data_IF_304535960239
#
_entry.id   IF_304535960239
#
_cell.length_a   1.000
_cell.length_b   1.000
_cell.length_c   1.000
_cell.angle_alpha   90.00
_cell.angle_beta   90.00
_cell.angle_gamma   90.00
#
_symmetry.space_group_name_H-M   'P 1'
#
loop_
_entity.id
_entity.type
_entity.pdbx_description
1 polymer ?
#
# COMPACT_ATOMS: atom_id res chain seq x y z
N UNK A 1 16.52 15.04 4.11
CA UNK A 1 16.93 14.99 2.21
C UNK A 1 16.13 14.01 1.80
N UNK A 2 15.10 13.13 0.96
CA UNK A 2 15.08 12.25 0.22
C UNK A 2 15.91 12.18 -0.95
N UNK A 3 16.42 11.27 -1.36
CA UNK A 3 16.92 10.54 -2.45
C UNK A 3 16.75 9.78 -3.13
N UNK A 4 16.77 9.66 -4.49
CA UNK A 4 16.53 8.29 -4.96
C UNK A 4 17.20 7.36 -4.88
N UNK A 5 17.09 5.92 -4.52
CA UNK A 5 17.48 4.89 -4.24
C UNK A 5 19.22 4.43 -5.39
N UNK A 6 18.64 4.84 -6.60
CA UNK A 6 19.63 4.65 -7.23
C UNK A 6 20.79 5.83 -8.04
N UNK A 7 20.59 6.77 -7.13
CA UNK A 7 21.48 8.16 -6.98
C UNK A 7 22.77 7.89 -6.77
N UNK A 8 23.53 7.86 -7.56
CA UNK A 8 24.93 7.59 -7.30
C UNK A 8 25.89 8.92 -6.67
N UNK A 9 25.72 10.06 -6.77
CA UNK A 9 25.96 11.15 -6.69
C UNK A 9 25.90 11.72 -5.44
N UNK A 10 25.47 11.23 -3.85
CA UNK A 10 25.07 11.38 -2.72
C UNK A 10 25.99 12.22 -2.15
N UNK A 11 27.25 11.53 -2.40
CA UNK A 11 28.80 12.52 -1.84
C UNK A 11 28.73 13.65 -2.31
N UNK A 12 28.18 14.11 -3.55
CA UNK A 12 28.21 15.42 -4.48
C UNK A 12 27.72 16.37 -3.82
N UNK A 13 26.21 15.52 -3.46
CA UNK A 13 25.02 16.34 -3.39
C UNK A 13 25.36 17.19 -1.86
N UNK A 14 25.66 15.91 -0.85
CA UNK A 14 26.31 16.92 0.27
C UNK A 14 27.15 17.95 -0.01
N UNK A 15 28.29 17.53 -0.28
CA UNK A 15 29.37 18.46 -0.87
C UNK A 15 28.77 20.21 -0.97
N UNK A 16 28.01 20.31 -2.07
CA UNK A 16 26.66 21.18 -2.54
C UNK A 16 26.52 21.70 -1.44
N UNK A 17 24.83 21.16 -0.93
CA UNK A 17 24.22 21.55 0.57
C UNK A 17 25.12 22.20 1.86
N UNK A 18 26.55 21.36 2.00
CA UNK A 18 27.94 21.81 2.79
C UNK A 18 27.90 23.20 2.61
N UNK A 19 28.88 23.64 1.59
CA UNK A 19 29.03 24.74 0.62
C UNK A 19 27.81 25.89 0.63
N UNK A 20 26.94 25.23 0.19
CA UNK A 20 25.93 26.41 0.64
C UNK A 20 25.65 26.76 2.45
N UNK A 21 25.62 25.70 3.39
CA UNK A 21 25.01 26.17 4.62
C UNK A 21 26.38 27.17 5.42
N UNK A 22 27.77 26.47 4.68
CA UNK A 22 29.33 27.54 5.04
C UNK A 22 28.99 28.63 4.61
N UNK A 23 28.64 28.95 3.64
CA UNK A 23 28.39 30.50 2.62
C UNK A 23 27.66 31.31 3.61
N UNK A 24 26.25 30.51 4.53
CA UNK A 24 25.28 31.45 4.88
C UNK A 24 24.99 31.71 6.21
N UNK A 25 25.99 31.19 6.81
CA UNK A 25 26.84 31.75 8.23
C UNK A 25 25.75 30.73 9.34
N UNK A 26 25.07 29.76 8.88
CA UNK A 26 23.91 28.92 9.48
C UNK A 26 24.75 27.90 10.22
N UNK A 27 25.08 27.92 11.47
CA UNK A 27 25.70 26.94 12.24
C UNK A 27 25.89 25.69 12.14
N UNK A 28 25.71 24.79 13.08
CA UNK A 28 26.12 23.35 13.03
C UNK A 28 24.79 22.75 12.49
N UNK A 29 24.78 21.89 11.75
CA UNK A 29 23.99 21.10 11.02
C UNK A 29 24.15 20.03 10.59
N UNK A 30 23.11 18.87 10.93
CA UNK A 30 23.15 17.80 10.50
C UNK A 30 22.08 17.29 9.06
N UNK A 31 22.84 16.62 8.28
CA UNK A 31 22.03 16.44 7.24
C UNK A 31 21.81 14.36 6.94
N UNK A 32 20.68 14.33 7.30
CA UNK A 32 20.04 13.11 7.24
C UNK A 32 19.44 12.87 5.59
N UNK A 33 20.25 11.84 5.09
CA UNK A 33 19.77 11.63 3.46
C UNK A 33 19.59 10.35 3.86
N UNK A 34 17.76 10.17 3.17
CA UNK A 34 17.03 8.79 3.38
C UNK A 34 16.84 8.49 1.92
N UNK A 35 17.70 7.33 1.55
CA UNK A 35 16.80 7.06 0.17
C UNK A 35 15.89 5.96 -0.04
N UNK A 36 14.95 6.91 -1.12
CA UNK A 36 13.75 6.38 -1.49
C UNK A 36 13.67 5.39 -2.46
N UNK A 37 12.84 4.76 -2.89
CA UNK A 37 12.80 3.91 -4.37
C UNK A 37 11.44 4.63 -4.20
N UNK A 38 11.66 5.05 -5.65
CA UNK A 38 10.81 6.24 -6.45
C UNK A 38 9.73 5.31 -7.09
N UNK A 39 10.10 4.26 -7.72
CA UNK A 39 8.84 3.78 -8.38
C UNK A 39 8.17 3.08 -7.29
N UNK A 40 8.33 2.82 -6.34
CA UNK A 40 7.60 2.12 -5.12
C UNK A 40 6.77 3.68 -4.53
N UNK A 41 7.35 4.58 -4.56
CA UNK A 41 6.97 5.57 -4.06
C UNK A 41 5.86 6.32 -4.89
N UNK A 42 5.77 5.90 -6.38
CA UNK A 42 4.48 6.61 -7.58
C UNK A 42 4.00 5.32 -7.48
N UNK A 43 3.96 4.40 -7.03
CA UNK A 43 3.04 2.54 -7.45
C UNK A 43 2.26 3.25 -6.01
N UNK A 44 2.61 3.54 -4.84
CA UNK A 44 1.71 4.06 -3.52
C UNK A 44 0.89 5.22 -3.62
N UNK A 45 1.51 6.38 -4.64
CA UNK A 45 0.44 7.26 -4.59
C UNK A 45 -0.31 7.08 -6.22
N UNK A 46 -0.48 6.46 -6.70
CA UNK A 46 -1.34 5.79 -7.53
C UNK A 46 -2.19 4.93 -7.14
N UNK A 47 -2.13 4.04 -6.09
CA UNK A 47 -2.87 2.91 -5.47
C UNK A 47 -3.48 3.55 -4.57
N UNK A 48 -3.28 4.55 -3.84
CA UNK A 48 -3.82 5.73 -2.54
C UNK A 48 -5.44 5.28 -2.81
N UNK A 49 -5.98 6.04 -3.59
CA UNK A 49 -6.74 6.68 -4.19
C UNK A 49 -8.00 5.13 -4.14
N UNK A 50 -7.54 4.29 -5.14
CA UNK A 50 -8.13 2.98 -5.59
C UNK A 50 -8.16 2.02 -3.56
N UNK A 51 -7.39 1.84 -3.11
CA UNK A 51 -7.04 1.79 -1.90
C UNK A 51 -8.16 2.23 -0.89
N UNK A 52 -8.53 3.81 -1.14
CA UNK A 52 -9.24 4.57 -0.10
C UNK A 52 -10.39 3.87 -0.36
N UNK A 53 -10.94 3.73 -1.84
CA UNK A 53 -12.37 3.78 -2.35
C UNK A 53 -13.11 2.24 -2.13
N UNK A 54 -11.95 1.18 -1.79
CA UNK A 54 -12.46 -0.11 -1.48
C UNK A 54 -12.43 -0.17 0.27
N UNK A 55 -11.85 0.64 0.64
CA UNK A 55 -12.13 0.59 2.54
C UNK A 55 -13.60 1.04 2.57
N UNK A 56 -13.53 2.34 1.58
CA UNK A 56 -14.97 2.77 1.87
C UNK A 56 -16.39 1.56 1.20
N UNK A 57 -16.34 1.36 0.46
CA UNK A 57 -17.21 0.31 -0.09
C UNK A 57 -17.41 -0.67 0.32
N UNK A 58 -16.21 -1.65 1.16
CA UNK A 58 -16.27 -2.56 1.82
C UNK A 58 -16.96 -2.05 3.18
N UNK A 59 -16.67 -1.18 3.86
CA UNK A 59 -16.63 -0.38 5.24
C UNK A 59 -18.37 0.29 5.80
N UNK A 60 -18.80 0.18 4.17
CA UNK A 60 -20.16 1.05 4.45
C UNK A 60 -21.28 -0.56 4.24
N UNK A 61 -21.04 -1.31 3.94
CA UNK A 61 -21.41 -2.43 3.52
C UNK A 61 -21.73 -3.49 5.12
N UNK A 62 -22.50 -3.24 5.79
CA UNK A 62 -22.83 -3.66 7.35
C UNK A 62 -22.23 -5.59 7.02
N UNK A 63 -22.82 -5.87 6.00
CA UNK A 63 -22.95 -7.31 5.76
C UNK A 63 -21.64 -7.94 5.57
N UNK A 64 -20.54 -7.39 5.54
CA UNK A 64 -19.41 -7.48 5.22
C UNK A 64 -18.80 -8.24 6.56
N UNK A 65 -18.87 -6.97 7.45
CA UNK A 65 -18.47 -7.09 9.07
C UNK A 65 -17.00 -6.40 8.72
N UNK A 66 -16.80 -5.77 7.64
CA UNK A 66 -14.79 -5.28 7.70
C UNK A 66 -14.81 -4.51 8.50
N UNK A 67 -13.72 -4.65 9.86
CA UNK A 67 -13.14 -3.35 10.83
C UNK A 67 -12.14 -2.62 9.88
N UNK A 68 -11.30 -3.06 9.06
CA UNK A 68 -10.10 -1.94 8.56
C UNK A 68 -9.66 -2.73 7.39
N UNK A 69 -8.89 -1.83 6.04
CA UNK A 69 -8.51 -2.37 5.20
C UNK A 69 -6.76 -1.56 5.31
N UNK A 70 -5.81 -2.02 5.14
CA UNK A 70 -4.61 -1.80 5.04
C UNK A 70 -3.69 -2.03 3.52
N UNK A 71 -2.91 -1.51 3.26
CA UNK A 71 -2.11 -1.80 2.08
C UNK A 71 -0.55 -2.10 2.43
N UNK A 72 0.22 -2.84 1.36
CA UNK A 72 2.14 -2.50 1.84
C UNK A 72 2.06 -2.85 0.16
N UNK A 73 3.39 -1.77 -0.30
CA UNK A 73 4.21 -2.04 -1.23
C UNK A 73 5.48 -2.59 -1.17
N UNK A 74 5.79 -3.21 0.18
CA UNK A 74 6.68 -3.75 0.65
C UNK A 74 6.71 -4.93 1.83
N UNK A 75 7.19 -6.60 1.16
CA UNK A 75 7.86 -6.56 -0.10
C UNK A 75 7.05 -6.35 -1.12
N UNK A 76 7.34 -6.21 -1.98
CA UNK A 76 6.66 -6.38 -3.56
C UNK A 76 5.96 -7.82 -3.92
N UNK A 77 4.84 -8.20 -4.37
CA UNK A 77 3.85 -6.85 -5.16
C UNK A 77 3.33 -6.17 -3.58
N UNK A 78 2.22 -5.46 -4.37
CA UNK A 78 1.23 -4.38 -3.82
C UNK A 78 0.56 -5.65 -2.86
N UNK A 79 0.37 -5.33 -1.69
CA UNK A 79 -0.61 -6.23 -0.81
C UNK A 79 -2.31 -5.43 -0.22
N UNK A 80 -3.06 -5.91 -0.19
CA UNK A 80 -4.21 -5.33 -0.12
C UNK A 80 -4.42 -6.51 1.07
N UNK A 81 -4.54 -5.98 2.38
CA UNK A 81 -5.16 -6.46 3.85
C UNK A 81 -6.45 -5.75 4.55
N UNK A 82 -7.41 -6.94 4.39
CA UNK A 82 -8.90 -6.90 4.84
C UNK A 82 -9.54 -7.71 5.93
N UNK A 83 -9.37 -6.88 7.55
CA UNK A 83 -9.75 -7.61 8.58
C UNK A 83 -11.15 -7.36 8.64
N UNK A 84 -11.75 -8.54 8.82
CA UNK A 84 -12.96 -8.82 9.34
C UNK A 84 -13.39 -9.13 10.93
N UNK A 85 -14.58 -9.00 11.44
CA UNK A 85 -15.19 -9.17 12.66
C UNK A 85 -15.78 -10.66 12.99
N UNK A 86 -15.86 -11.37 11.92
CA UNK A 86 -16.00 -12.71 11.81
C UNK A 86 -15.12 -13.59 12.17
N UNK A 87 -15.72 -14.93 13.10
CA UNK A 87 -14.47 -15.96 13.65
C UNK A 87 -14.03 -16.91 11.88
N UNK A 88 -13.32 -16.99 12.51
CA UNK A 88 -12.63 -18.59 11.26
C UNK A 88 -13.62 -19.53 11.62
N UNK A 89 -14.07 -19.89 12.36
CA UNK A 89 -15.04 -21.00 12.99
C UNK A 89 -16.39 -20.96 12.17
N UNK A 90 -16.57 -19.19 12.00
CA UNK A 90 -18.05 -19.16 11.23
C UNK A 90 -18.31 -20.01 9.95
N UNK A 91 -19.12 -20.73 9.82
CA UNK A 91 -19.45 -21.84 8.77
C UNK A 91 -19.79 -20.76 7.43
N UNK A 92 -19.93 -19.85 7.27
CA UNK A 92 -19.99 -18.75 6.18
C UNK A 92 -19.13 -17.59 5.77
N UNK A 93 -17.71 -17.96 7.06
CA UNK A 93 -16.32 -17.28 7.17
C UNK A 93 -15.62 -17.40 5.53
N UNK A 94 -15.95 -18.64 4.90
CA UNK A 94 -14.78 -18.89 3.40
C UNK A 94 -15.71 -18.58 2.62
N UNK A 95 -17.30 -17.96 2.91
CA UNK A 95 -18.22 -17.75 1.25
C UNK A 95 -17.78 -15.87 1.82
N UNK A 96 -17.87 -15.30 3.04
CA UNK A 96 -17.45 -13.96 3.14
C UNK A 96 -16.35 -13.29 2.72
N UNK A 97 -15.27 -14.32 2.90
CA UNK A 97 -14.06 -14.49 2.57
C UNK A 97 -14.44 -14.23 0.45
N UNK A 98 -14.54 -15.01 -0.08
CA UNK A 98 -14.92 -14.98 -1.29
C UNK A 98 -15.58 -13.61 -2.23
N UNK A 99 -17.07 -13.47 -1.30
CA UNK A 99 -17.37 -12.35 -1.33
C UNK A 99 -16.66 -10.72 -1.48
N UNK A 100 -16.05 -11.07 -0.39
CA UNK A 100 -14.77 -9.89 -0.36
C UNK A 100 -14.11 -9.72 -1.16
N UNK A 101 -13.36 -10.58 -1.56
CA UNK A 101 -12.34 -10.57 -2.76
C UNK A 101 -13.04 -10.48 -4.34
N UNK A 102 -14.45 -11.27 -4.26
CA UNK A 102 -14.51 -10.92 -5.78
C UNK A 102 -14.81 -9.32 -6.05
N UNK A 103 -15.73 -8.75 -4.79
CA UNK A 103 -16.12 -7.36 -5.16
C UNK A 103 -14.40 -6.48 -5.47
N UNK A 104 -13.68 -6.74 -4.27
CA UNK A 104 -12.21 -6.12 -4.52
C UNK A 104 -11.81 -6.04 -5.83
N UNK A 105 -11.65 -7.25 -6.73
CA UNK A 105 -11.01 -7.88 -8.16
C UNK A 105 -12.15 -7.05 -8.87
N UNK A 106 -13.50 -7.00 -8.70
CA UNK A 106 -14.32 -6.09 -9.69
C UNK A 106 -13.99 -4.81 -9.72
N UNK A 107 -13.82 -4.49 -8.33
CA UNK A 107 -13.66 -3.23 -8.76
C UNK A 107 -12.35 -2.50 -9.20
N UNK A 108 -11.26 -3.73 -8.61
CA UNK A 108 -9.89 -3.51 -9.26
C UNK A 108 -9.98 -3.05 -11.01
N UNK A 109 -10.65 -3.90 -11.42
CA UNK A 109 -10.48 -4.05 -12.78
C UNK A 109 -11.84 -3.40 -13.38
N UNK A 110 -12.29 -2.47 -13.12
CA UNK A 110 -13.34 -1.38 -13.16
C UNK A 110 -12.15 -0.01 -14.25
N UNK A 111 -12.76 0.32 -15.69
CA UNK A 111 -12.53 1.19 -16.23
C UNK A 111 -11.24 2.46 -15.26
N UNK A 112 -11.43 2.77 -14.45
CA UNK A 112 -11.50 3.80 -13.78
C UNK A 112 -9.91 3.28 -12.65
N UNK A 113 -10.40 2.80 -11.72
CA UNK A 113 -8.90 1.89 -11.05
C UNK A 113 -8.23 1.20 -11.72
N UNK A 114 -8.56 0.41 -12.95
CA UNK A 114 -7.12 -0.03 -14.01
C UNK A 114 -6.06 0.76 -14.13
N UNK A 115 -6.87 2.38 -14.25
CA UNK A 115 -5.93 3.79 -14.98
C UNK A 115 -4.69 3.86 -14.34
N UNK A 116 -5.25 3.52 -12.78
CA UNK A 116 -4.57 3.88 -11.43
C UNK A 116 -3.74 2.69 -11.28
N UNK A 117 -4.15 1.60 -11.40
CA UNK A 117 -3.17 0.18 -11.06
C UNK A 117 -2.57 -0.09 -11.90
N UNK A 118 -2.63 0.19 -13.49
CA UNK A 118 -1.93 -0.78 -14.44
C UNK A 118 -1.95 -1.84 -14.46
N UNK A 119 -0.36 -2.07 -15.03
CA UNK A 119 0.15 -3.54 -15.10
C UNK A 119 0.51 -4.33 -13.60
N UNK A 120 1.05 -3.35 -13.06
CA UNK A 120 1.21 -3.63 -11.41
C UNK A 120 0.42 -5.25 -10.57
N UNK A 121 1.70 -5.62 -10.75
CA UNK A 121 1.08 -7.25 -9.57
C UNK A 121 0.92 -6.37 -8.23
N UNK A 122 -0.34 -7.49 -7.78
CA UNK A 122 -0.66 -7.32 -6.55
C UNK A 122 -0.83 -8.46 -6.27
N UNK A 123 -0.47 -8.74 -4.65
CA UNK A 123 -0.43 -9.75 -3.73
C UNK A 123 -1.65 -9.38 -2.96
N UNK A 124 -2.59 -11.17 -3.19
CA UNK A 124 -3.51 -10.81 -1.40
C UNK A 124 -4.44 -10.20 -1.03
N UNK A 125 -5.66 -9.85 -1.76
CA UNK A 125 -6.64 -9.64 -0.88
C UNK A 125 -6.64 -10.08 0.25
N UNK A 126 -6.34 -10.35 1.60
CA UNK A 126 -5.82 -11.34 2.56
C UNK A 126 -7.11 -10.49 3.91
N UNK A 127 -7.74 -11.79 3.39
CA UNK A 127 -9.05 -11.32 4.34
C UNK A 127 -8.90 -12.17 5.75
N UNK A 128 -8.58 -11.39 6.36
CA UNK A 128 -8.64 -11.84 8.15
C UNK A 128 -9.79 -12.11 9.20
N UNK A 129 -10.07 -13.00 9.47
CA UNK A 129 -11.07 -13.06 10.42
C UNK A 129 -10.39 -12.62 11.99
N UNK A 130 -11.46 -12.13 12.87
CA UNK A 130 -11.49 -11.74 14.24
C UNK A 130 -9.77 -12.20 15.19
N UNK A 131 -10.46 -13.66 15.24
CA UNK A 131 -9.19 -14.59 15.28
C UNK A 131 -7.57 -14.86 14.70
N UNK A 132 -7.24 -13.79 13.63
CA UNK A 132 -6.66 -13.31 12.98
C UNK A 132 -5.97 -14.33 11.73
N UNK A 133 -6.46 -15.78 11.68
CA UNK A 133 -6.67 -16.33 10.61
C UNK A 133 -7.05 -16.25 9.18
N UNK A 134 -6.57 -16.53 8.08
CA UNK A 134 -6.84 -16.05 7.12
C UNK A 134 -8.42 -16.87 6.34
N UNK A 135 -9.50 -15.74 5.82
CA UNK A 135 -10.23 -16.96 5.09
C UNK A 135 -10.44 -16.89 3.88
N UNK A 136 -9.60 -15.98 3.29
CA UNK A 136 -9.00 -16.46 2.04
C UNK A 136 -7.41 -15.71 1.43
N UNK A 137 -7.73 -16.30 0.65
CA UNK A 137 -5.98 -15.64 -0.25
C UNK A 137 -6.28 -16.04 -1.81
N UNK A 138 -5.79 -14.63 -2.19
CA UNK A 138 -5.39 -14.83 -3.89
C UNK A 138 -4.32 -13.94 -4.57
N UNK A 139 -3.79 -14.19 -5.97
CA UNK A 139 -2.51 -13.26 -6.52
C UNK A 139 -2.64 -13.38 -7.14
N UNK A 140 -3.10 -12.05 -8.07
CA UNK A 140 -3.15 -11.87 -9.45
C UNK A 140 -1.54 -11.16 -10.05
N UNK A 141 -1.70 -11.36 -11.43
CA UNK A 141 -0.52 -11.18 -11.87
C UNK A 141 -0.96 -9.54 -12.62
#
# INVERSE_FOLDING_TARGET
>A
MDVSNTEPKIGEIKKVVQRVIESKNIGEFSIKVHKINMEKREQEVRWRPVIHTIAEGLMSQKEYKVKGVGYSNHPSPMTITIKTTVSSSDPKAKELGNKIEKMVIDFINSTEAKKAVKDDPYKIIVVYSKDKKKLNQITLP
#
